data_IF_502088027903
#
_entry.id   IF_502088027903
#
_cell.length_a   1.000
_cell.length_b   1.000
_cell.length_c   1.000
_cell.angle_alpha   90.00
_cell.angle_beta   90.00
_cell.angle_gamma   90.00
#
_symmetry.space_group_name_H-M   'P 1'
#
loop_
_entity.id
_entity.type
_entity.pdbx_description
1 polymer ?
#
# COMPACT_ATOMS: atom_id res chain seq x y z
N UNK A 1 4.49 15.79 27.87
CA UNK A 1 3.47 14.26 27.72
C UNK A 1 3.03 14.05 26.22
N UNK A 2 3.16 12.97 25.80
CA UNK A 2 3.29 11.47 24.91
C UNK A 2 1.97 11.05 24.79
N UNK A 3 1.95 12.02 23.41
CA UNK A 3 0.44 11.67 22.76
C UNK A 3 1.00 10.02 21.86
N UNK A 4 0.18 8.94 22.02
CA UNK A 4 0.23 7.69 21.44
C UNK A 4 -0.18 7.17 20.18
N UNK A 5 0.73 6.98 19.33
CA UNK A 5 0.68 7.24 18.10
C UNK A 5 -0.19 5.77 17.43
N UNK A 6 -1.21 5.03 18.27
CA UNK A 6 -2.41 3.75 18.01
C UNK A 6 -3.04 3.81 16.85
N UNK A 7 -3.14 4.86 16.09
CA UNK A 7 -4.40 5.36 15.18
C UNK A 7 -3.67 4.79 13.43
N UNK A 8 -2.42 4.54 13.45
CA UNK A 8 -1.81 3.82 12.31
C UNK A 8 -2.01 2.57 12.16
N UNK A 9 -2.13 1.33 13.45
CA UNK A 9 -2.03 0.26 12.77
C UNK A 9 -3.18 -0.78 12.60
N UNK A 10 -4.42 0.34 12.34
CA UNK A 10 -5.67 -0.04 12.13
C UNK A 10 -6.13 -0.24 9.93
N UNK A 11 -5.33 1.24 9.86
CA UNK A 11 -5.64 1.77 8.73
C UNK A 11 -4.81 0.44 7.60
N UNK A 12 -3.94 -0.44 8.13
CA UNK A 12 -2.80 -1.59 7.18
C UNK A 12 -3.85 -2.73 7.19
N UNK A 13 -4.83 -2.80 8.34
CA UNK A 13 -5.50 -4.03 8.13
C UNK A 13 -6.93 -3.98 6.94
N UNK A 14 -7.59 -2.88 6.84
CA UNK A 14 -8.38 -2.53 6.31
C UNK A 14 -7.83 -2.76 4.19
N UNK A 15 -7.01 -2.11 4.25
CA UNK A 15 -6.29 -2.37 2.85
C UNK A 15 -6.04 -4.00 2.70
N UNK A 16 -5.39 -4.50 3.55
CA UNK A 16 -4.96 -5.98 3.45
C UNK A 16 -6.58 -6.94 3.10
N UNK A 17 -8.00 -6.37 3.47
CA UNK A 17 -9.04 -6.75 3.32
C UNK A 17 -9.74 -6.92 2.00
N UNK A 18 -9.22 -5.62 1.37
CA UNK A 18 -9.49 -5.71 -0.35
C UNK A 18 -8.76 -6.74 -0.84
N UNK A 19 -7.46 -6.90 -0.28
CA UNK A 19 -6.18 -7.61 -1.12
C UNK A 19 -6.57 -9.15 -1.15
N UNK A 20 -7.51 -9.67 -0.06
CA UNK A 20 -7.18 -10.81 0.46
C UNK A 20 -8.54 -11.97 -0.18
N UNK A 21 -9.64 -11.61 -1.27
CA UNK A 21 -10.30 -12.19 -2.20
C UNK A 21 -9.98 -13.26 -3.50
N UNK A 22 -8.55 -12.74 -3.73
CA UNK A 22 -7.74 -13.69 -4.87
C UNK A 22 -6.69 -14.39 -4.50
N UNK A 23 -6.78 -15.23 -3.89
CA UNK A 23 -5.70 -16.19 -3.46
C UNK A 23 -6.14 -17.23 -3.10
N UNK A 24 -6.64 -18.20 -4.44
CA UNK A 24 -6.44 -19.13 -4.26
C UNK A 24 -5.21 -19.34 -5.52
N UNK A 25 -4.01 -20.32 -5.29
CA UNK A 25 -3.20 -20.81 -5.50
C UNK A 25 -2.93 -21.37 -7.30
N UNK A 26 -2.09 -20.67 -8.05
CA UNK A 26 -1.76 -21.53 -8.72
C UNK A 26 0.02 -21.26 -9.21
N UNK A 27 0.85 -22.03 -9.19
CA UNK A 27 1.81 -21.59 -9.53
C UNK A 27 2.65 -22.09 -10.90
N UNK A 28 2.88 -21.56 -11.99
CA UNK A 28 3.13 -21.85 -13.09
C UNK A 28 2.51 -21.85 -14.30
N UNK A 29 1.62 -20.96 -14.77
CA UNK A 29 1.01 -20.48 -16.26
C UNK A 29 1.69 -19.49 -16.70
N UNK A 30 2.40 -19.29 -18.56
CA UNK A 30 2.74 -18.66 -19.05
C UNK A 30 1.67 -17.91 -19.43
N UNK A 31 1.87 -16.18 -19.74
CA UNK A 31 0.90 -15.49 -20.30
C UNK A 31 0.04 -15.95 -20.95
N UNK A 32 -1.22 -16.44 -20.06
CA UNK A 32 -2.45 -16.04 -20.97
C UNK A 32 -3.15 -14.65 -20.90
N UNK A 33 -3.11 -13.48 -21.90
CA UNK A 33 -3.71 -12.51 -22.25
C UNK A 33 -5.20 -13.18 -21.99
N UNK A 34 -5.68 -12.66 -20.67
CA UNK A 34 -6.85 -12.15 -20.44
C UNK A 34 -7.44 -12.00 -21.35
N UNK A 35 -9.00 -12.16 -22.34
CA UNK A 35 -9.48 -11.34 -22.79
C UNK A 35 -10.36 -10.16 -22.06
N UNK A 36 -10.33 -10.18 -20.59
CA UNK A 36 -10.51 -8.84 -20.29
C UNK A 36 -10.11 -7.66 -19.98
N UNK A 37 -10.61 -6.43 -20.80
CA UNK A 37 -9.55 -5.54 -20.61
C UNK A 37 -9.16 -4.74 -19.41
N UNK A 38 -7.92 -4.35 -19.81
CA UNK A 38 -7.13 -4.54 -18.61
C UNK A 38 -7.54 -3.29 -17.58
N UNK A 39 -7.47 -3.23 -16.24
CA UNK A 39 -7.76 -2.71 -15.52
C UNK A 39 -6.48 -1.78 -14.46
N UNK A 40 -6.26 -0.68 -14.23
CA UNK A 40 -5.17 0.35 -13.66
C UNK A 40 -5.51 -0.42 -11.96
N UNK A 41 -4.77 -0.46 -11.91
CA UNK A 41 -3.86 -1.62 -10.21
C UNK A 41 -3.47 -0.34 -9.53
N UNK A 42 -3.75 -0.08 -8.12
CA UNK A 42 -3.72 1.25 -7.46
C UNK A 42 -1.76 0.94 -6.97
N UNK A 43 -2.29 -0.55 -6.61
CA UNK A 43 -0.63 -1.05 -6.18
C UNK A 43 -0.21 -2.11 -7.03
N UNK A 44 1.09 -2.55 -6.95
CA UNK A 44 1.34 -3.65 -8.17
C UNK A 44 2.35 -4.35 -7.97
N UNK A 45 2.30 -5.97 -7.73
CA UNK A 45 4.16 -6.32 -7.36
C UNK A 45 4.99 -5.99 -7.08
N UNK A 46 5.52 -5.53 -5.86
CA UNK A 46 7.28 -4.76 -5.87
C UNK A 46 7.85 -5.69 -5.44
N UNK A 47 9.37 -5.90 -5.76
CA UNK A 47 10.06 -6.57 -4.69
C UNK A 47 11.08 -5.68 -4.19
N UNK A 48 11.06 -5.32 -3.18
CA UNK A 48 12.05 -4.42 -2.26
C UNK A 48 13.31 -5.11 -2.05
N UNK A 49 13.98 -4.30 -1.94
CA UNK A 49 15.32 -4.50 -1.07
C UNK A 49 15.43 -5.41 0.42
N UNK A 50 14.39 -5.27 0.78
CA UNK A 50 14.34 -5.55 2.31
C UNK A 50 13.66 -6.73 1.72
N UNK A 51 13.00 -7.14 0.47
CA UNK A 51 12.54 -8.91 0.30
C UNK A 51 13.27 -9.47 -0.26
N UNK A 52 14.23 -9.00 -1.32
CA UNK A 52 15.87 -9.54 -1.78
C UNK A 52 17.01 -9.98 -0.44
N UNK A 53 16.82 -9.38 0.55
CA UNK A 53 18.00 -9.63 1.56
C UNK A 53 17.05 -10.48 2.46
N UNK A 54 15.80 -10.38 2.76
CA UNK A 54 15.06 -11.71 3.18
C UNK A 54 14.89 -12.59 2.26
N UNK A 55 15.07 -12.88 1.10
CA UNK A 55 15.29 -14.13 0.46
C UNK A 55 16.31 -14.54 0.44
N UNK A 56 16.94 -13.77 0.22
CA UNK A 56 18.97 -13.91 0.18
C UNK A 56 19.43 -14.83 1.85
N UNK A 57 18.83 -14.02 2.83
CA UNK A 57 19.07 -14.48 4.37
C UNK A 57 18.06 -15.86 4.38
N UNK A 58 17.30 -16.13 3.84
CA UNK A 58 16.48 -17.41 4.33
C UNK A 58 17.35 -18.68 3.25
N UNK A 59 17.43 -18.81 2.17
CA UNK A 59 18.23 -19.14 0.79
C UNK A 59 19.74 -19.92 1.90
N UNK A 60 20.43 -18.41 2.29
CA UNK A 60 21.22 -18.77 2.44
C UNK A 60 21.98 -19.80 3.75
N UNK A 61 20.91 -19.54 4.86
CA UNK A 61 20.88 -20.01 6.27
C UNK A 61 20.01 -21.53 6.53
N UNK A 62 19.33 -21.45 5.44
CA UNK A 62 18.54 -22.62 5.69
C UNK A 62 19.37 -23.97 5.22
N UNK A 63 20.46 -23.36 4.01
CA UNK A 63 21.04 -24.50 3.58
C UNK A 63 22.35 -24.68 4.27
N UNK A 64 22.89 -23.80 5.19
CA UNK A 64 23.81 -23.52 6.56
C UNK A 64 23.23 -24.61 7.32
N UNK A 65 21.99 -24.75 8.05
CA UNK A 65 21.55 -25.59 9.10
C UNK A 65 21.77 -26.79 8.46
N UNK A 66 20.91 -27.08 7.26
CA UNK A 66 21.55 -28.64 6.30
C UNK A 66 22.43 -28.96 6.57
N UNK A 67 23.13 -28.48 6.31
CA UNK A 67 25.30 -28.66 6.27
C UNK A 67 25.29 -28.87 7.66
N UNK A 68 24.83 -27.99 8.97
CA UNK A 68 25.03 -28.04 10.34
C UNK A 68 24.52 -29.38 10.78
N UNK A 69 23.59 -29.93 10.29
CA UNK A 69 22.67 -30.78 10.91
C UNK A 69 23.78 -32.24 10.60
N UNK A 70 24.33 -32.15 9.82
CA UNK A 70 25.31 -33.54 9.14
C UNK A 70 26.59 -33.73 10.06
N UNK A 71 26.85 -32.44 11.50
CA UNK A 71 27.47 -33.02 12.32
C UNK A 71 27.10 -33.52 13.39
N UNK A 72 27.78 -34.38 14.16
CA UNK A 72 27.55 -35.22 15.17
C UNK A 72 27.32 -33.99 16.33
N UNK A 73 27.80 -33.21 16.55
CA UNK A 73 27.20 -32.14 17.80
C UNK A 73 27.26 -30.78 16.57
N UNK A 74 25.58 -30.21 16.13
CA UNK A 74 25.89 -28.95 15.60
C UNK A 74 26.28 -27.75 16.09
N UNK A 75 25.98 -27.69 17.41
CA UNK A 75 26.49 -26.86 18.13
C UNK A 75 28.11 -26.32 18.22
N UNK A 76 28.14 -27.49 18.29
CA UNK A 76 29.91 -27.61 18.54
C UNK A 76 30.13 -26.85 17.46
N UNK A 77 30.38 -27.91 16.14
CA UNK A 77 30.63 -26.97 14.77
C UNK A 77 30.47 -25.54 14.71
N UNK A 78 29.30 -25.43 14.70
CA UNK A 78 29.15 -23.72 14.89
C UNK A 78 29.88 -23.27 15.79
N UNK A 79 30.46 -23.29 16.63
CA UNK A 79 31.18 -22.81 17.99
C UNK A 79 32.57 -22.72 16.78
N UNK A 80 33.05 -23.74 16.27
CA UNK A 80 34.25 -23.88 15.99
C UNK A 80 34.44 -22.94 14.56
N UNK A 81 33.12 -22.70 13.84
CA UNK A 81 33.35 -22.08 12.70
C UNK A 81 33.21 -20.60 12.74
N UNK A 82 32.48 -20.13 14.11
CA UNK A 82 33.48 -18.73 14.12
C UNK A 82 34.13 -18.23 15.22
N UNK A 83 34.63 -19.57 16.07
CA UNK A 83 35.05 -18.83 17.30
C UNK A 83 36.95 -19.78 17.89
N UNK A 84 37.13 -21.12 17.03
CA UNK A 84 38.24 -21.50 17.04
C UNK A 84 39.18 -21.59 15.59
N UNK A 85 40.30 -20.44 15.31
CA UNK A 85 41.06 -20.10 14.98
C UNK A 85 41.28 -22.35 14.32
N UNK A 86 41.89 -22.60 14.61
CA UNK A 86 42.59 -23.91 14.71
C UNK A 86 41.36 -24.87 14.28
N UNK A 87 40.52 -24.48 13.97
CA UNK A 87 39.39 -25.56 13.39
C UNK A 87 39.48 -25.46 11.72
N UNK A 88 39.38 -26.92 11.25
CA UNK A 88 39.50 -26.51 9.70
C UNK A 88 38.20 -26.27 8.61
N UNK A 89 37.28 -25.39 10.19
CA UNK A 89 35.83 -24.80 9.59
C UNK A 89 36.01 -23.38 9.60
N UNK A 90 36.93 -22.82 10.33
CA UNK A 90 36.88 -21.54 10.87
C UNK A 90 36.94 -20.42 9.56
N UNK A 91 35.90 -19.08 9.77
CA UNK A 91 35.93 -18.76 8.49
C UNK A 91 36.52 -17.43 8.72
N UNK A 92 37.85 -17.19 8.08
CA UNK A 92 38.42 -15.95 8.36
C UNK A 92 37.72 -14.45 7.70
N UNK A 93 38.52 -13.55 7.93
CA UNK A 93 38.43 -12.35 7.63
C UNK A 93 36.38 -11.24 7.78
N UNK A 94 35.80 -12.36 9.22
CA UNK A 94 34.27 -12.02 9.66
C UNK A 94 35.40 -10.93 10.83
N UNK A 95 34.76 -9.68 11.31
CA UNK A 95 35.12 -8.99 12.73
C UNK A 95 34.01 -9.77 13.81
N UNK A 96 34.55 -9.54 15.12
CA UNK A 96 34.09 -10.34 16.21
C UNK A 96 32.22 -9.69 16.43
N UNK A 97 31.76 -8.73 15.36
CA UNK A 97 30.47 -8.80 15.56
C UNK A 97 29.47 -9.16 14.80
N UNK A 98 30.52 -9.69 13.82
CA UNK A 98 30.04 -10.35 12.52
C UNK A 98 29.67 -11.39 12.77
N UNK A 99 30.96 -12.49 13.41
CA UNK A 99 30.67 -13.77 13.77
C UNK A 99 29.92 -13.58 15.04
N UNK A 100 29.51 -12.95 15.86
CA UNK A 100 28.48 -12.86 16.64
C UNK A 100 27.25 -12.97 16.25
N UNK A 101 26.76 -12.21 15.46
CA UNK A 101 25.45 -12.36 14.18
C UNK A 101 25.52 -13.17 13.69
N UNK A 102 26.53 -14.43 12.93
CA UNK A 102 25.89 -15.40 11.91
C UNK A 102 26.24 -16.57 12.54
N UNK A 103 26.93 -16.32 13.66
CA UNK A 103 26.78 -17.72 14.48
C UNK A 103 25.57 -17.87 15.42
N UNK A 104 24.97 -16.82 16.16
CA UNK A 104 23.90 -16.29 16.61
C UNK A 104 22.35 -16.76 15.61
N UNK A 105 22.47 -16.15 14.56
CA UNK A 105 21.51 -16.77 13.03
C UNK A 105 21.05 -18.56 13.47
N UNK A 106 22.89 -19.05 13.04
CA UNK A 106 22.84 -20.30 12.88
C UNK A 106 22.24 -21.11 13.46
N UNK A 107 22.53 -20.91 15.36
CA UNK A 107 21.60 -21.17 15.84
C UNK A 107 20.40 -20.96 15.85
N UNK A 108 19.70 -20.22 15.53
CA UNK A 108 19.13 -19.57 15.89
C UNK A 108 17.30 -20.56 14.76
N UNK A 109 18.78 -21.08 13.60
CA UNK A 109 17.64 -21.64 12.67
C UNK A 109 17.75 -23.04 13.02
N UNK A 110 19.24 -23.69 13.87
CA UNK A 110 18.90 -24.90 14.44
C UNK A 110 17.75 -25.07 15.20
N UNK A 111 17.44 -23.90 16.01
CA UNK A 111 16.72 -24.52 17.00
C UNK A 111 15.44 -24.27 16.47
N UNK A 112 15.30 -23.42 15.63
CA UNK A 112 13.69 -22.59 15.16
C UNK A 112 13.32 -22.93 13.85
N UNK A 113 14.04 -23.36 13.07
CA UNK A 113 14.25 -23.39 11.62
C UNK A 113 14.09 -22.33 10.86
N UNK A 114 14.20 -21.01 11.35
CA UNK A 114 14.01 -19.75 10.76
C UNK A 114 15.10 -18.67 12.21
N UNK A 115 15.06 -17.46 11.81
CA UNK A 115 15.61 -16.67 12.86
C UNK A 115 14.98 -14.99 11.99
N UNK A 116 15.04 -14.22 12.75
CA UNK A 116 14.99 -13.15 12.19
C UNK A 116 16.67 -12.51 11.45
N UNK A 117 15.63 -11.56 10.63
CA UNK A 117 17.12 -10.60 9.77
C UNK A 117 17.67 -10.00 10.96
N UNK A 118 18.72 -9.69 10.89
CA UNK A 118 19.74 -8.70 11.22
C UNK A 118 21.03 -8.18 9.98
N UNK A 119 20.42 -6.89 9.64
CA UNK A 119 21.11 -6.12 8.74
C UNK A 119 22.81 -5.97 8.51
N UNK A 120 23.11 -5.98 10.02
CA UNK A 120 24.80 -6.24 10.22
C UNK A 120 25.38 -7.52 10.02
N UNK A 121 24.60 -8.48 9.64
CA UNK A 121 25.48 -9.83 9.18
C UNK A 121 25.48 -10.22 7.68
N UNK A 122 26.98 -10.82 8.53
CA UNK A 122 28.32 -11.14 6.92
C UNK A 122 27.23 -10.94 5.41
N UNK A 123 26.63 -11.43 5.60
CA UNK A 123 25.89 -12.19 4.21
C UNK A 123 25.53 -10.79 3.08
N UNK A 124 25.26 -9.61 4.14
CA UNK A 124 24.47 -8.45 3.81
C UNK A 124 26.11 -7.46 3.22
N UNK A 125 27.20 -7.84 3.28
CA UNK A 125 28.38 -6.98 2.74
C UNK A 125 28.59 -6.61 1.63
N UNK A 126 28.30 -5.23 1.16
CA UNK A 126 28.94 -4.66 0.30
C UNK A 126 27.26 -4.15 -0.79
N UNK A 127 26.24 -4.70 0.59
CA UNK A 127 24.72 -4.17 -0.20
C UNK A 127 24.12 -2.74 0.48
N UNK A 128 25.09 -2.21 0.83
CA UNK A 128 25.02 -0.67 2.14
C UNK A 128 23.89 -0.77 2.54
N UNK A 129 23.64 0.41 3.56
CA UNK A 129 22.77 0.80 4.24
C UNK A 129 20.52 0.54 3.88
N UNK A 130 20.19 -0.01 4.52
CA UNK A 130 18.45 0.15 4.00
C UNK A 130 18.16 1.08 4.39
N UNK A 131 17.03 2.36 4.17
CA UNK A 131 16.32 3.32 3.99
C UNK A 131 14.86 3.07 3.98
N UNK A 132 14.72 3.14 5.21
CA UNK A 132 12.68 2.49 5.11
C UNK A 132 11.70 3.69 4.18
N UNK A 133 12.13 4.58 4.24
CA UNK A 133 11.15 5.91 3.65
C UNK A 133 12.13 6.21 2.06
N UNK A 134 13.29 5.82 1.51
CA UNK A 134 13.58 5.73 0.70
C UNK A 134 13.02 4.13 -0.55
N UNK A 135 12.64 3.12 0.68
CA UNK A 135 12.19 1.95 -0.31
C UNK A 135 10.78 2.51 -0.39
N UNK A 136 10.21 3.14 0.56
CA UNK A 136 8.62 3.29 0.07
C UNK A 136 8.35 4.40 -0.95
N UNK A 137 9.08 5.33 -0.85
CA UNK A 137 9.41 6.21 -2.41
C UNK A 137 9.60 5.48 -3.72
N UNK A 138 10.78 4.54 -3.46
CA UNK A 138 10.90 3.56 -4.80
C UNK A 138 9.92 2.83 -5.18
N UNK A 139 8.65 2.37 -4.41
CA UNK A 139 7.26 1.40 -4.18
C UNK A 139 6.57 2.27 -5.09
N UNK A 140 6.22 3.63 -4.56
CA UNK A 140 5.45 4.55 -5.01
C UNK A 140 6.33 4.71 -6.77
N UNK A 141 7.50 4.81 -6.53
CA UNK A 141 7.50 5.46 -7.84
C UNK A 141 7.71 4.05 -9.10
N UNK A 142 7.65 3.60 -8.53
CA UNK A 142 7.48 1.52 -9.58
C UNK A 142 6.04 1.66 -9.79
N UNK A 143 4.87 1.78 -8.62
CA UNK A 143 3.48 1.84 -8.80
C UNK A 143 3.48 2.88 -9.85
N UNK A 144 3.67 3.63 -10.07
CA UNK A 144 3.08 4.65 -10.77
C UNK A 144 3.65 4.73 -12.38
N UNK A 145 4.73 4.34 -12.52
CA UNK A 145 4.76 3.17 -13.77
C UNK A 145 4.47 1.91 -14.21
N UNK A 146 3.95 1.74 -13.35
CA UNK A 146 2.80 0.34 -13.56
C UNK A 146 1.42 1.04 -14.31
N UNK A 147 0.64 1.85 -13.18
CA UNK A 147 -0.18 2.89 -13.83
C UNK A 147 -0.04 3.40 -14.94
N UNK A 148 1.29 4.19 -15.42
CA UNK A 148 1.61 4.93 -16.77
C UNK A 148 1.27 3.03 -17.78
N UNK A 149 1.69 2.47 -17.50
CA UNK A 149 1.87 1.47 -18.53
C UNK A 149 0.14 0.66 -18.70
N UNK A 150 -0.20 0.77 -17.39
CA UNK A 150 -1.58 0.22 -17.62
C UNK A 150 -2.61 1.46 -18.16
N UNK A 151 -2.40 2.16 -18.39
CA UNK A 151 -3.39 3.23 -18.56
C UNK A 151 -2.75 3.11 -20.37
N UNK A 152 -1.96 3.31 -20.34
CA UNK A 152 -1.25 3.64 -21.73
C UNK A 152 -1.98 1.86 -22.86
N UNK A 153 -2.08 0.81 -21.91
CA UNK A 153 -2.39 -0.60 -22.66
C UNK A 153 -4.34 -0.22 -22.34
N UNK A 154 -5.10 0.71 -21.74
CA UNK A 154 -6.12 1.07 -22.04
C UNK A 154 -6.23 1.59 -22.85
N UNK A 155 -5.67 2.73 -23.36
CA UNK A 155 -5.85 3.64 -24.61
C UNK A 155 -5.45 2.66 -25.76
N UNK A 156 -4.54 1.72 -25.78
CA UNK A 156 -3.92 1.31 -27.34
C UNK A 156 -5.11 0.04 -27.43
N UNK A 157 -5.56 -0.81 -26.50
CA UNK A 157 -6.41 -1.51 -26.60
C UNK A 157 -7.88 -0.91 -27.45
N UNK A 158 -8.23 0.55 -26.76
CA UNK A 158 -9.53 1.17 -27.36
C UNK A 158 -9.02 2.02 -28.96
N UNK A 159 -7.92 2.20 -29.34
CA UNK A 159 -7.15 2.89 -30.15
C UNK A 159 -7.38 4.27 -30.28
N UNK A 160 -7.23 4.66 -28.77
CA UNK A 160 -7.04 6.29 -28.59
C UNK A 160 -5.93 6.62 -28.32
N UNK A 161 -6.12 8.08 -29.09
CA UNK A 161 -4.39 8.32 -28.81
C UNK A 161 -4.70 10.21 -28.79
N UNK A 162 -4.07 10.18 -27.57
CA UNK A 162 -3.60 11.69 -26.69
C UNK A 162 -2.39 12.49 -27.62
N UNK A 163 -2.81 13.27 -27.94
CA UNK A 163 -2.15 14.28 -28.75
C UNK A 163 -0.46 14.33 -27.97
N UNK A 164 0.59 14.42 -28.44
CA UNK A 164 1.77 14.91 -27.81
C UNK A 164 1.63 16.34 -27.79
N UNK A 165 2.42 17.02 -25.79
CA UNK A 165 2.40 18.05 -25.22
C UNK A 165 0.49 18.06 -24.84
N UNK A 166 -0.01 17.44 -25.07
CA UNK A 166 -1.22 17.37 -24.43
C UNK A 166 -1.80 17.16 -23.20
N UNK A 167 -1.70 18.14 -21.76
CA UNK A 167 -1.82 18.19 -21.07
C UNK A 167 -3.24 17.97 -20.24
N UNK A 168 -3.92 16.98 -19.59
CA UNK A 168 -4.91 16.95 -19.33
C UNK A 168 -4.90 16.82 -17.67
N UNK A 169 -5.72 17.19 -17.10
CA UNK A 169 -6.12 16.52 -15.59
C UNK A 169 -7.88 15.67 -15.53
N UNK A 170 -7.27 14.85 -14.78
CA UNK A 170 -8.59 13.64 -14.73
C UNK A 170 -8.61 13.69 -12.99
N UNK A 171 -9.87 14.09 -12.76
CA UNK A 171 -10.30 13.87 -11.30
C UNK A 171 -11.40 13.49 -11.18
N UNK A 172 -11.47 13.01 -10.46
CA UNK A 172 -12.43 11.41 -9.63
C UNK A 172 -13.27 11.78 -8.60
N UNK A 173 -14.43 11.66 -8.79
CA UNK A 173 -15.17 11.83 -7.65
C UNK A 173 -15.64 10.31 -7.05
N UNK A 174 -15.21 10.01 -5.77
CA UNK A 174 -15.33 8.95 -5.04
C UNK A 174 -16.36 8.33 -4.78
N UNK A 175 -17.48 8.91 -5.16
CA UNK A 175 -18.80 8.47 -4.58
C UNK A 175 -19.57 7.37 -5.75
N UNK A 176 -19.35 7.54 -6.91
CA UNK A 176 -19.18 6.89 -8.02
C UNK A 176 -18.50 6.43 -8.97
N UNK A 177 -17.16 6.83 -8.31
CA UNK A 177 -15.92 6.82 -9.33
C UNK A 177 -16.29 7.03 -10.69
N UNK A 178 -16.24 8.47 -11.04
CA UNK A 178 -16.55 9.39 -12.17
C UNK A 178 -15.41 9.69 -12.36
N UNK A 179 -14.49 9.75 -13.48
CA UNK A 179 -13.84 10.77 -13.89
C UNK A 179 -14.23 11.57 -14.52
N UNK A 180 -13.91 13.10 -14.38
CA UNK A 180 -13.94 14.37 -15.01
C UNK A 180 -12.38 14.65 -15.93
N UNK A 181 -12.56 15.02 -17.05
CA UNK A 181 -11.48 15.49 -18.12
C UNK A 181 -11.68 16.94 -17.87
N UNK A 182 -10.49 16.99 -17.79
CA UNK A 182 -9.58 18.98 -18.05
C UNK A 182 -8.20 18.79 -18.78
N UNK A 183 -8.27 19.61 -19.63
CA UNK A 183 -7.12 20.51 -19.98
C UNK A 183 -7.07 20.34 -21.93
N UNK A 184 -8.11 19.92 -22.29
CA UNK A 184 -8.82 19.72 -23.80
C UNK A 184 -10.22 20.54 -24.25
N UNK A 185 -9.54 21.02 -25.34
CA UNK A 185 -11.27 21.30 -25.90
C UNK A 185 -11.64 20.52 -26.50
N UNK A 186 -11.13 19.07 -27.37
CA UNK A 186 -11.76 18.33 -27.76
C UNK A 186 -13.01 17.04 -26.91
N UNK A 187 -14.25 17.36 -27.22
CA UNK A 187 -15.13 16.90 -26.78
C UNK A 187 -15.26 16.24 -26.25
N UNK A 188 -14.63 15.13 -28.07
CA UNK A 188 -15.19 13.86 -28.11
C UNK A 188 -13.97 12.83 -27.55
N UNK A 189 -12.61 13.53 -27.41
CA UNK A 189 -11.79 13.19 -26.57
C UNK A 189 -11.77 12.57 -25.11
N UNK A 190 -12.51 14.01 -24.99
CA UNK A 190 -12.86 13.95 -23.54
C UNK A 190 -13.58 13.08 -23.02
N UNK A 191 -15.09 13.01 -23.52
CA UNK A 191 -15.90 12.00 -23.65
C UNK A 191 -15.62 10.76 -23.75
N UNK A 192 -14.55 10.28 -24.44
CA UNK A 192 -13.97 8.74 -25.00
C UNK A 192 -13.25 8.20 -23.48
N UNK A 193 -12.31 9.53 -23.05
CA UNK A 193 -11.17 9.02 -21.63
C UNK A 193 -12.37 9.16 -20.63
N UNK A 194 -13.47 9.69 -20.20
CA UNK A 194 -14.14 9.89 -19.19
C UNK A 194 -14.99 8.62 -19.15
N UNK A 195 -15.86 7.95 -20.15
CA UNK A 195 -16.06 6.72 -20.21
C UNK A 195 -15.52 5.42 -20.18
N UNK A 196 -13.88 5.39 -20.81
CA UNK A 196 -13.09 4.40 -20.54
C UNK A 196 -12.55 4.28 -19.10
N UNK A 197 -12.32 5.52 -18.43
CA UNK A 197 -11.77 5.23 -16.57
C UNK A 197 -12.79 5.63 -15.98
N UNK A 198 -14.53 5.86 -16.40
CA UNK A 198 -15.51 5.28 -15.19
C UNK A 198 -15.04 3.67 -14.43
N UNK A 199 -15.75 3.78 -13.18
CA UNK A 199 -15.62 2.91 -12.34
C UNK A 199 -14.22 2.73 -11.80
N UNK A 200 -14.39 0.84 -12.09
CA UNK A 200 -13.10 0.56 -11.98
C UNK A 200 -11.90 0.79 -11.91
N UNK A 201 -11.48 1.64 -13.11
CA UNK A 201 -10.56 2.07 -13.27
C UNK A 201 -10.05 3.26 -12.56
N UNK A 202 -11.62 4.33 -12.33
CA UNK A 202 -11.62 5.11 -11.88
C UNK A 202 -11.28 5.27 -10.57
N UNK A 203 -11.82 4.30 -10.17
CA UNK A 203 -11.53 3.41 -8.42
C UNK A 203 -9.69 3.29 -8.36
N UNK A 204 -9.18 2.40 -9.12
CA UNK A 204 -7.66 1.98 -9.67
C UNK A 204 -6.73 3.36 -9.29
N UNK A 205 -7.34 4.53 -10.03
CA UNK A 205 -6.55 5.66 -10.05
C UNK A 205 -6.98 6.31 -8.39
N UNK A 206 -7.72 6.34 -7.93
CA UNK A 206 -8.56 7.03 -6.90
C UNK A 206 -7.54 6.84 -5.82
N UNK A 207 -7.58 5.28 -5.81
CA UNK A 207 -6.65 4.60 -4.54
C UNK A 207 -5.26 4.40 -5.22
N UNK A 208 -4.49 4.68 -6.09
CA UNK A 208 -2.92 5.47 -6.34
C UNK A 208 -2.94 6.48 -5.68
N UNK A 209 -3.88 7.83 -6.15
CA UNK A 209 -3.32 9.14 -5.88
C UNK A 209 -3.15 8.84 -3.96
N UNK A 210 -4.09 7.99 -3.56
CA UNK A 210 -4.48 8.22 -2.41
C UNK A 210 -2.89 7.33 -1.44
N UNK A 211 -2.57 6.19 -2.39
CA UNK A 211 -1.14 5.27 -2.01
C UNK A 211 -0.07 6.39 -2.55
N UNK A 212 0.16 7.30 -3.51
CA UNK A 212 1.20 8.12 -3.79
C UNK A 212 0.99 9.50 -3.27
N UNK A 213 0.22 9.67 -2.43
CA UNK A 213 0.36 11.07 -1.65
C UNK A 213 1.30 11.25 -0.96
N UNK A 214 1.72 12.61 -0.76
CA UNK A 214 3.00 12.76 0.56
C UNK A 214 2.30 13.67 1.54
N UNK A 215 2.80 13.66 2.74
CA UNK A 215 2.22 14.54 3.71
C UNK A 215 1.83 15.81 3.68
N UNK A 216 1.97 16.42 2.40
CA UNK A 216 1.63 17.92 2.40
C UNK A 216 0.92 18.09 1.10
N UNK A 217 0.20 17.17 1.14
CA UNK A 217 -0.91 16.71 0.05
C UNK A 217 -1.99 17.45 0.19
N UNK A 218 -2.52 18.69 -0.66
CA UNK A 218 -3.63 20.31 -0.40
C UNK A 218 -4.47 19.01 -0.84
N UNK A 219 -4.95 17.81 -1.71
CA UNK A 219 -5.82 17.26 -2.17
C UNK A 219 -6.98 16.62 -0.40
N UNK A 220 -5.79 16.17 0.08
CA UNK A 220 -6.04 15.14 0.86
C UNK A 220 -6.28 15.71 2.44
N UNK A 221 -7.34 15.73 3.43
CA UNK A 221 -7.28 15.41 4.69
C UNK A 221 -8.20 14.29 5.44
N UNK A 222 -7.85 14.47 6.72
CA UNK A 222 -8.42 13.24 7.64
C UNK A 222 -9.53 13.04 7.55
N UNK A 223 -10.48 14.48 7.62
CA UNK A 223 -11.93 14.86 8.01
C UNK A 223 -12.58 14.20 6.52
N UNK A 224 -11.98 14.33 5.56
CA UNK A 224 -12.68 14.04 3.88
C UNK A 224 -12.29 12.60 4.18
N UNK A 225 -11.13 12.13 4.48
CA UNK A 225 -11.32 10.13 4.03
C UNK A 225 -11.79 9.75 5.09
N UNK A 226 -11.90 9.85 6.27
CA UNK A 226 -12.91 9.58 7.10
C UNK A 226 -14.59 10.15 6.78
N UNK A 227 -14.75 10.69 6.39
CA UNK A 227 -16.34 11.17 5.15
C UNK A 227 -16.20 9.72 4.56
N UNK A 228 -15.70 9.66 3.58
CA UNK A 228 -15.41 8.79 2.28
C UNK A 228 -16.00 7.81 2.54
N UNK A 229 -14.44 6.90 3.96
CA UNK A 229 -14.66 5.91 4.22
C UNK A 229 -16.22 5.74 5.28
N UNK A 230 -16.56 6.25 5.88
CA UNK A 230 -18.35 6.40 6.62
C UNK A 230 -19.29 6.20 5.31
N UNK A 231 -19.28 7.04 4.28
CA UNK A 231 -20.42 6.75 3.61
C UNK A 231 -20.01 5.28 2.27
N UNK A 232 -18.88 4.73 2.21
CA UNK A 232 -18.42 3.62 1.97
C UNK A 232 -19.06 2.04 3.03
N UNK A 233 -18.12 2.20 3.82
CA UNK A 233 -18.96 1.58 5.10
C UNK A 233 -20.94 1.34 5.20
N UNK A 234 -20.96 2.49 5.86
CA UNK A 234 -22.66 2.79 5.43
C UNK A 234 -23.30 1.84 3.89
N UNK A 235 -22.35 1.56 3.32
CA UNK A 235 -23.10 1.70 1.50
C UNK A 235 -23.36 -0.28 1.85
N UNK A 236 -22.06 -0.68 2.13
CA UNK A 236 -21.19 -2.21 1.95
C UNK A 236 -22.18 -2.79 3.24
N UNK A 237 -22.16 -2.55 4.34
CA UNK A 237 -22.84 -3.02 5.55
C UNK A 237 -24.50 -2.80 6.00
N UNK A 238 -25.05 -1.59 5.26
CA UNK A 238 -26.57 -1.67 5.40
C UNK A 238 -26.92 -1.76 4.36
N UNK A 239 -26.05 -1.85 2.98
CA UNK A 239 -26.88 -1.04 1.39
C UNK A 239 -27.48 0.36 1.22
N UNK A 240 -27.40 0.84 2.15
CA UNK A 240 -27.74 2.71 1.85
C UNK A 240 -26.78 3.42 1.79
N UNK A 241 -26.78 4.07 0.85
CA UNK A 241 -25.75 5.37 0.56
C UNK A 241 -26.52 6.59 1.53
N UNK A 242 -25.69 6.83 2.11
CA UNK A 242 -26.30 7.94 2.84
C UNK A 242 -26.77 9.36 2.15
N UNK A 243 -26.07 9.45 1.08
CA UNK A 243 -26.56 10.91 -0.11
C UNK A 243 -28.03 11.00 -0.53
N UNK A 244 -28.84 9.63 -0.01
CA UNK A 244 -30.04 9.17 -0.39
C UNK A 244 -30.77 9.12 0.85
N UNK A 245 -30.27 9.45 2.08
CA UNK A 245 -31.19 9.70 3.03
C UNK A 245 -31.61 10.72 3.76
N UNK A 246 -32.83 10.81 4.74
CA UNK A 246 -33.01 12.25 5.10
C UNK A 246 -32.28 11.95 6.78
N UNK A 247 -31.93 13.52 7.08
CA UNK A 247 -31.75 13.20 8.59
C UNK A 247 -32.70 13.93 8.92
N UNK A 248 -33.36 13.11 10.29
CA UNK A 248 -34.32 13.29 11.00
C UNK A 248 -33.70 13.48 12.77
N UNK A 249 -34.07 14.40 13.33
CA UNK A 249 -33.68 14.48 14.70
C UNK A 249 -31.81 14.18 14.84
N UNK A 250 -30.92 14.34 13.93
CA UNK A 250 -29.98 14.37 13.74
C UNK A 250 -29.82 12.59 13.42
N UNK A 251 -30.17 12.17 12.87
CA UNK A 251 -29.95 10.81 12.86
C UNK A 251 -30.04 10.51 11.34
N UNK A 252 -29.64 9.33 10.32
CA UNK A 252 -30.13 9.31 8.76
C UNK A 252 -30.67 8.18 9.19
N UNK A 253 -31.87 8.26 8.52
CA UNK A 253 -33.52 7.82 8.80
C UNK A 253 -33.33 6.99 7.12
N UNK A 254 -33.96 5.82 7.02
CA UNK A 254 -34.55 5.20 5.27
C UNK A 254 -36.17 5.64 5.82
N UNK A 255 -36.61 5.87 4.29
CA UNK A 255 -38.01 6.41 3.70
C UNK A 255 -39.15 5.47 4.71
N UNK A 256 -38.66 4.64 5.62
CA UNK A 256 -39.69 3.94 6.56
C UNK A 256 -39.79 4.31 8.29
N UNK A 257 -38.81 5.39 8.21
CA UNK A 257 -38.03 5.78 9.20
C UNK A 257 -37.22 4.99 10.42
N UNK A 258 -36.68 4.29 10.10
CA UNK A 258 -35.55 3.48 10.61
C UNK A 258 -34.50 4.30 10.76
N UNK A 259 -33.47 4.39 11.79
CA UNK A 259 -32.45 4.53 11.95
C UNK A 259 -30.96 3.67 11.66
N UNK A 260 -30.41 4.42 10.41
CA UNK A 260 -29.58 4.04 10.11
C UNK A 260 -28.41 3.14 10.69
N UNK A 261 -28.17 3.70 12.37
CA UNK A 261 -27.36 2.90 12.92
C UNK A 261 -27.74 1.84 13.54
N UNK A 262 -28.98 1.70 13.49
CA UNK A 262 -29.53 0.16 13.94
C UNK A 262 -29.69 -1.05 13.12
N UNK A 263 -29.55 -0.65 11.98
CA UNK A 263 -29.49 -1.32 10.47
C UNK A 263 -28.13 -1.84 10.70
N UNK A 264 -26.85 -1.10 10.81
CA UNK A 264 -25.71 -0.90 10.91
C UNK A 264 -25.31 -2.06 11.59
N UNK A 265 -25.17 -1.55 13.18
CA UNK A 265 -25.31 -2.09 14.61
C UNK A 265 -25.45 -3.82 14.59
N UNK A 266 -26.88 -4.14 13.99
CA UNK A 266 -27.31 -5.39 14.15
C UNK A 266 -26.91 -6.70 12.90
N UNK A 267 -26.31 -5.88 11.44
CA UNK A 267 -25.61 -6.79 10.56
C UNK A 267 -24.08 -6.41 10.95
N UNK A 268 -23.61 -5.62 11.55
CA UNK A 268 -22.62 -5.99 12.03
C UNK A 268 -22.12 -7.17 13.36
N UNK A 269 -22.82 -7.19 14.22
CA UNK A 269 -23.35 -8.54 15.22
C UNK A 269 -23.78 -9.13 14.13
N UNK A 270 -24.78 -9.40 13.72
CA UNK A 270 -25.18 -10.51 12.44
C UNK A 270 -23.69 -11.22 12.13
N UNK A 271 -22.82 -10.55 11.17
CA UNK A 271 -22.04 -10.91 10.15
C UNK A 271 -20.94 -12.16 11.17
N UNK A 272 -20.59 -12.71 10.17
CA UNK A 272 -20.19 -13.71 10.87
C UNK A 272 -18.56 -13.26 9.71
N UNK A 273 -18.10 -12.69 9.22
CA UNK A 273 -17.34 -12.36 8.18
C UNK A 273 -16.07 -11.18 9.09
N UNK A 274 -16.88 -10.76 10.22
CA UNK A 274 -16.49 -9.68 10.96
C UNK A 274 -15.83 -10.52 12.30
N UNK A 275 -14.51 -10.20 12.89
CA UNK A 275 -14.26 -11.00 14.03
C UNK A 275 -14.68 -10.17 15.08
N UNK A 276 -15.23 -11.03 15.80
CA UNK A 276 -16.06 -11.19 17.31
C UNK A 276 -15.32 -9.69 18.04
N UNK A 277 -14.09 -9.77 18.37
CA UNK A 277 -13.11 -9.08 18.80
C UNK A 277 -13.30 -6.98 18.03
N UNK A 278 -13.84 -7.10 17.11
CA UNK A 278 -13.63 -5.80 16.07
C UNK A 278 -15.09 -5.33 16.15
N UNK A 279 -16.15 -6.33 16.49
CA UNK A 279 -17.45 -5.99 16.50
C UNK A 279 -17.74 -4.73 17.19
N UNK A 280 -17.57 -4.41 18.17
CA UNK A 280 -18.24 -3.52 19.43
C UNK A 280 -17.47 -2.24 18.94
N UNK A 281 -16.03 -2.40 18.65
CA UNK A 281 -15.19 -1.31 18.02
C UNK A 281 -16.04 -0.52 16.59
N UNK A 282 -15.83 -1.08 15.91
CA UNK A 282 -16.62 -0.94 14.72
C UNK A 282 -17.99 -0.13 14.75
N UNK A 283 -18.57 -0.87 15.94
CA UNK A 283 -19.97 -0.62 15.90
C UNK A 283 -19.85 1.44 16.96
N UNK A 284 -18.84 1.70 17.71
CA UNK A 284 -18.91 2.40 18.55
C UNK A 284 -17.86 3.61 17.53
N UNK A 285 -17.40 3.26 16.74
CA UNK A 285 -16.14 4.25 16.27
C UNK A 285 -17.37 4.69 15.18
N UNK A 286 -17.97 3.86 13.93
CA UNK A 286 -18.84 4.24 12.91
C UNK A 286 -20.25 4.97 13.16
N UNK A 287 -20.22 4.85 14.78
CA UNK A 287 -22.11 5.20 15.40
C UNK A 287 -21.64 6.35 15.97
N UNK A 288 -20.54 6.95 16.07
CA UNK A 288 -19.72 8.04 16.25
C UNK A 288 -19.89 9.36 14.96
N UNK A 289 -19.59 8.51 14.31
CA UNK A 289 -18.96 9.30 13.05
C UNK A 289 -20.62 9.88 12.44
N UNK A 290 -21.29 8.60 12.38
CA UNK A 290 -22.41 8.97 11.92
C UNK A 290 -23.44 9.73 12.34
N UNK A 291 -23.32 10.04 13.98
CA UNK A 291 -24.14 11.25 14.56
C UNK A 291 -23.34 12.31 14.26
N UNK A 292 -22.18 12.44 14.24
CA UNK A 292 -21.38 13.51 14.13
C UNK A 292 -21.68 14.49 13.07
N UNK A 293 -21.69 13.83 11.50
CA UNK A 293 -22.04 13.68 10.41
C UNK A 293 -23.30 14.09 10.26
N UNK A 294 -24.74 13.57 10.94
CA UNK A 294 -25.75 13.87 11.06
C UNK A 294 -26.20 15.52 11.56
N UNK A 295 -25.61 15.35 12.89
CA UNK A 295 -25.57 16.63 13.40
C UNK A 295 -25.25 17.71 12.77
N UNK A 296 -24.25 17.56 12.19
CA UNK A 296 -23.54 18.95 11.24
C UNK A 296 -23.98 18.84 10.04
N UNK A 297 -24.95 18.57 9.49
CA UNK A 297 -25.63 18.32 8.35
C UNK A 297 -24.39 17.30 7.39
N UNK A 298 -25.24 16.56 6.21
CA UNK A 298 -24.62 15.60 5.28
C UNK A 298 -23.53 16.20 4.50
N UNK A 299 -23.78 17.77 3.82
CA UNK A 299 -22.59 18.20 3.31
C UNK A 299 -21.76 19.21 4.39
N UNK A 300 -21.40 18.67 5.76
CA UNK A 300 -20.73 19.29 6.33
C UNK A 300 -19.01 19.16 6.19
N UNK A 301 -18.80 18.61 5.60
CA UNK A 301 -17.43 17.91 4.93
C UNK A 301 -17.37 17.68 3.11
N UNK A 302 -16.18 18.13 2.96
CA UNK A 302 -16.72 18.15 1.20
C UNK A 302 -15.72 16.62 0.98
N UNK A 303 -16.47 16.37 0.00
CA UNK A 303 -15.87 15.01 -0.95
C UNK A 303 -14.61 15.15 -1.00
N UNK A 304 -13.96 13.68 -0.76
CA UNK A 304 -12.54 13.28 -1.11
C UNK A 304 -12.28 13.27 -2.85
N UNK A 305 -12.09 14.34 -3.45
CA UNK A 305 -12.68 14.54 -4.87
C UNK A 305 -10.83 14.76 -4.85
N UNK A 306 -10.43 13.76 -5.54
CA UNK A 306 -9.03 13.71 -5.98
C UNK A 306 -8.34 13.94 -7.40
N UNK A 307 -7.43 14.32 -7.94
CA UNK A 307 -6.91 14.87 -9.31
C UNK A 307 -5.54 14.28 -9.25
N UNK A 308 -4.89 14.03 -11.02
CA UNK A 308 -4.08 13.75 -11.24
C UNK A 308 -3.71 14.28 -12.77
N UNK A 309 -2.58 14.84 -12.81
CA UNK A 309 -2.27 15.31 -14.06
C UNK A 309 -1.94 14.63 -14.83
N UNK A 310 -1.67 14.63 -16.46
CA UNK A 310 -1.38 13.55 -17.36
C UNK A 310 -0.69 14.44 -18.54
N UNK A 311 0.65 13.90 -18.76
CA UNK A 311 1.28 14.35 -19.82
C UNK A 311 2.08 13.61 -20.31
N UNK A 312 2.64 13.03 -21.71
CA UNK A 312 3.31 12.63 -22.52
C UNK A 312 3.16 10.81 -21.97
N UNK A 313 2.09 10.22 -21.71
CA UNK A 313 2.40 8.92 -21.41
C UNK A 313 2.66 8.81 -20.00
N UNK A 314 2.40 9.91 -19.28
CA UNK A 314 2.94 9.47 -17.44
C UNK A 314 1.89 10.58 -16.62
N UNK A 315 1.66 10.15 -15.69
CA UNK A 315 0.41 10.46 -14.43
C UNK A 315 1.34 11.69 -13.53
N UNK A 316 0.97 12.75 -13.05
CA UNK A 316 1.65 13.49 -12.12
C UNK A 316 0.97 13.90 -11.04
N UNK A 317 1.97 14.00 -10.07
CA UNK A 317 0.95 14.15 -8.85
C UNK A 317 0.82 15.63 -8.44
N UNK A 318 -0.47 15.89 -7.71
CA UNK A 318 -1.04 17.26 -7.92
C UNK A 318 -1.10 17.97 -6.44
N UNK A 319 -0.91 18.97 -6.44
CA UNK A 319 -0.40 19.73 -4.99
C UNK A 319 0.24 19.06 -4.16
N UNK A 320 1.19 18.60 -4.32
CA UNK A 320 2.26 18.16 -3.37
C UNK A 320 3.81 17.72 -3.85
N UNK A 321 4.42 18.23 -2.39
CA UNK A 321 5.84 18.25 -3.08
C UNK A 321 6.73 16.88 -4.02
N UNK A 322 6.26 16.05 -3.60
CA UNK A 322 6.77 14.27 -4.01
C UNK A 322 6.28 13.97 -4.74
N UNK A 323 6.68 14.34 -6.26
CA UNK A 323 5.75 13.70 -7.45
C UNK A 323 6.62 12.92 -8.00
N UNK A 324 5.78 11.30 -8.46
CA UNK A 324 6.44 10.46 -9.03
C UNK A 324 6.06 10.51 -10.88
N UNK A 325 6.08 11.42 -11.27
CA UNK A 325 5.75 11.33 -12.43
C UNK A 325 7.60 11.22 -13.52
N UNK A 326 7.40 11.21 -14.57
CA UNK A 326 8.34 10.58 -15.92
C UNK A 326 9.04 12.03 -15.21
N UNK A 327 10.71 11.44 -14.89
CA UNK A 327 11.43 12.66 -14.58
C UNK A 327 11.73 13.46 -13.42
N UNK A 328 10.71 13.00 -12.66
CA UNK A 328 10.17 13.98 -11.11
C UNK A 328 10.48 13.08 -10.01
N UNK A 329 11.23 11.91 -10.18
CA UNK A 329 11.82 11.19 -8.63
C UNK A 329 13.43 11.05 -8.72
N UNK A 330 13.71 12.68 -8.77
CA UNK A 330 15.17 12.57 -8.38
C UNK A 330 15.20 13.02 -7.02
N UNK A 331 14.08 13.33 -6.34
CA UNK A 331 14.52 13.76 -5.00
C UNK A 331 14.38 12.06 -4.43
N UNK A 332 14.33 11.05 -4.42
CA UNK A 332 14.39 9.70 -4.23
C UNK A 332 15.86 9.49 -3.96
N UNK A 333 16.57 9.80 -4.75
CA UNK A 333 18.10 9.82 -4.71
C UNK A 333 18.63 10.84 -3.97
N UNK A 334 18.02 12.19 -3.79
CA UNK A 334 18.63 12.97 -2.52
C UNK A 334 18.23 12.52 -1.07
N UNK A 335 16.94 11.75 -0.87
CA UNK A 335 16.74 11.41 0.14
C UNK A 335 17.88 10.28 0.33
N UNK A 336 17.94 9.44 -0.75
CA UNK A 336 18.65 8.54 -0.26
C UNK A 336 20.43 8.91 0.14
N UNK A 337 20.76 10.09 -0.41
CA UNK A 337 22.41 10.57 -0.33
C UNK A 337 22.09 11.29 1.39
N UNK A 338 20.95 12.23 1.41
CA UNK A 338 21.08 12.83 2.62
C UNK A 338 21.15 12.14 3.96
N UNK A 339 20.45 10.93 4.11
CA UNK A 339 20.63 9.69 5.25
C UNK A 339 21.65 9.32 5.44
N UNK A 340 22.58 9.20 4.44
CA UNK A 340 23.71 8.57 4.48
C UNK A 340 25.43 9.77 4.98
N UNK A 341 24.53 10.96 4.78
CA UNK A 341 25.12 12.26 5.52
C UNK A 341 25.03 12.18 7.11
N UNK A 342 23.90 11.96 7.72
CA UNK A 342 23.43 11.85 8.78
C UNK A 342 24.48 10.69 9.56
N UNK A 343 24.48 9.89 9.02
CA UNK A 343 25.92 8.63 9.54
C UNK A 343 27.49 9.03 9.78
N UNK A 344 27.93 9.90 8.90
CA UNK A 344 29.04 10.63 8.56
C UNK A 344 29.71 11.60 10.02
N UNK A 345 28.74 12.35 11.05
CA UNK A 345 28.56 12.94 12.06
C UNK A 345 28.19 12.41 13.26
N UNK A 346 29.00 11.23 13.51
CA UNK A 346 28.49 10.20 15.34
C UNK A 346 29.89 10.23 15.71
#
# INVERSE_FOLDING_TARGET
MIINSNTHTFIQNSNNKINSLSKESNKTEENKISDEEPVIQARNEYESESDKRRALHTAYYSKVNEENKKFANPYAHISDKYYLPSSPYYIEGLTRQERRIASGTEIQYLNLGASNINYGDPIFRGMGPLYGDVEVAKEKAYNRQAVNEQFQQLLDSNNITIPQNTKLRFTIDPNDYKVSVSGTEDLEMKKVLEELLDKENAKGLFYHIISSRSDDSMQYSHEKFSRFNLIREMQDITGYNLRDLDIVDGKFVTNDGTDIFEIYSKNVRDSDSIPEFSKKYMISSYGKDLYELAQNGFNSVPDLILSIDYENNSFYDVGQSENFGTGQTQWIEQLKASKADEFIYV
#
